data_IF_845236306159
#
_entry.id   IF_845236306159
#
_cell.length_a   1.000
_cell.length_b   1.000
_cell.length_c   1.000
_cell.angle_alpha   90.00
_cell.angle_beta   90.00
_cell.angle_gamma   90.00
#
_symmetry.space_group_name_H-M   'P 1'
#
loop_
_entity.id
_entity.type
_entity.pdbx_description
1 polymer ?
#
# COMPACT_ATOMS: atom_id res chain seq x y z
N UNK A 1 -10.71 -7.72 -1.94
CA UNK A 1 -10.80 -9.38 -2.82
C UNK A 1 -11.68 -10.06 -2.30
N UNK A 2 -13.18 -9.95 -2.21
CA UNK A 2 -13.85 -11.13 -1.43
C UNK A 2 -13.64 -12.58 -1.34
N UNK A 3 -13.33 -12.99 -0.44
CA UNK A 3 -13.53 -14.53 -0.16
C UNK A 3 -14.52 -15.23 -0.12
N UNK A 4 -14.41 -16.95 -0.11
CA UNK A 4 -15.87 -17.51 -0.49
C UNK A 4 -16.31 -17.32 0.90
N UNK A 5 -16.23 -16.91 1.72
CA UNK A 5 -17.43 -17.26 3.42
C UNK A 5 -17.80 -15.40 3.68
N UNK A 6 -17.99 -14.32 2.25
CA UNK A 6 -18.55 -13.45 1.91
C UNK A 6 -17.33 -11.94 3.01
N UNK A 7 -16.31 -12.51 3.70
CA UNK A 7 -15.29 -10.91 4.40
C UNK A 7 -15.06 -10.91 3.42
N UNK A 8 -14.62 -9.54 4.03
CA UNK A 8 -13.83 -8.34 2.40
C UNK A 8 -12.72 -8.14 3.47
N UNK A 9 -11.50 -8.36 2.20
CA UNK A 9 -10.08 -7.96 2.41
C UNK A 9 -9.62 -6.66 2.64
N UNK A 10 -8.69 -5.48 2.91
CA UNK A 10 -8.91 -4.30 2.70
C UNK A 10 -7.28 -4.22 3.03
N UNK A 11 -6.74 -3.22 2.47
CA UNK A 11 -5.50 -2.93 2.21
C UNK A 11 -5.15 -1.73 2.88
N UNK A 12 -4.62 -1.28 3.82
CA UNK A 12 -4.79 -0.04 4.77
C UNK A 12 -3.51 0.51 4.86
N UNK A 13 -3.19 1.49 4.72
CA UNK A 13 -1.79 2.50 5.04
C UNK A 13 -1.93 2.73 6.52
N UNK A 14 -1.10 1.81 7.30
CA UNK A 14 -1.44 2.50 9.06
C UNK A 14 0.21 3.20 9.02
N UNK A 15 0.87 3.68 8.71
CA UNK A 15 1.52 4.61 8.22
C UNK A 15 2.34 5.05 6.86
N UNK A 16 2.67 6.44 7.09
CA UNK A 16 3.01 6.97 5.77
C UNK A 16 4.57 8.37 6.30
N UNK A 17 5.51 7.88 6.52
CA UNK A 17 6.78 8.48 6.34
C UNK A 17 7.38 9.20 5.41
N UNK A 18 7.07 10.38 5.19
CA UNK A 18 8.02 10.78 3.89
C UNK A 18 8.80 12.27 4.05
N UNK A 19 9.75 12.08 3.95
CA UNK A 19 10.97 12.71 4.12
C UNK A 19 11.32 13.68 2.80
N UNK A 20 10.74 14.74 1.91
CA UNK A 20 11.32 15.89 1.48
C UNK A 20 13.18 15.83 1.20
N UNK A 21 13.45 16.18 0.94
CA UNK A 21 14.99 16.49 0.35
C UNK A 21 15.64 17.71 -0.80
N UNK A 22 14.88 17.89 -1.06
CA UNK A 22 14.56 18.69 -2.25
C UNK A 22 13.57 19.33 -2.37
N UNK A 23 13.29 20.54 -3.24
CA UNK A 23 12.28 21.23 -3.59
C UNK A 23 11.57 20.54 -4.98
N UNK A 24 10.88 20.08 -5.64
CA UNK A 24 10.42 19.62 -6.85
C UNK A 24 9.23 20.85 -7.51
N UNK A 25 9.74 21.21 -8.68
CA UNK A 25 9.26 22.51 -9.55
C UNK A 25 8.29 21.63 -10.35
N UNK A 26 7.38 23.35 -10.99
CA UNK A 26 6.63 23.23 -11.62
C UNK A 26 7.05 21.75 -13.06
N UNK A 27 5.93 21.32 -13.82
CA UNK A 27 6.44 20.97 -15.15
C UNK A 27 7.79 20.08 -15.16
N UNK A 28 7.92 19.22 -14.28
CA UNK A 28 9.04 18.57 -14.17
C UNK A 28 9.02 17.07 -13.80
N UNK A 29 9.52 16.65 -14.61
CA UNK A 29 9.10 15.14 -14.77
C UNK A 29 10.08 14.68 -13.98
N UNK A 30 9.57 13.37 -12.36
CA UNK A 30 10.04 13.05 -11.47
C UNK A 30 9.80 11.19 -11.95
N UNK A 31 10.49 10.72 -11.58
CA UNK A 31 11.05 9.00 -10.85
C UNK A 31 10.19 8.40 -9.68
N UNK A 32 9.41 8.21 -9.65
CA UNK A 32 8.97 7.70 -8.67
C UNK A 32 8.80 5.79 -8.30
N UNK A 33 10.28 5.74 -7.39
CA UNK A 33 10.74 4.41 -7.59
C UNK A 33 10.49 3.51 -6.04
N UNK A 34 10.12 2.29 -6.19
CA UNK A 34 10.43 1.69 -5.07
C UNK A 34 11.54 0.74 -4.56
N UNK A 35 11.96 1.30 -3.72
CA UNK A 35 13.42 1.15 -3.72
C UNK A 35 13.97 -0.72 -3.15
N UNK A 36 12.42 -1.00 -1.52
CA UNK A 36 13.31 -2.07 -0.99
C UNK A 36 11.91 -2.03 -0.99
N UNK A 37 11.20 -3.57 -0.57
CA UNK A 37 10.35 -4.17 -0.20
C UNK A 37 10.29 -4.71 0.92
N UNK A 38 9.93 -4.65 2.21
CA UNK A 38 9.60 -5.65 3.58
C UNK A 38 8.73 -6.66 3.29
N UNK A 39 8.31 -7.67 3.63
CA UNK A 39 7.19 -8.47 3.62
C UNK A 39 7.04 -8.89 5.05
N UNK A 40 5.88 -8.75 5.80
CA UNK A 40 6.38 -9.24 7.49
C UNK A 40 4.43 -10.00 6.97
N UNK A 41 4.30 -10.66 8.24
CA UNK A 41 3.03 -11.90 7.96
C UNK A 41 1.88 -10.96 7.69
N UNK A 42 1.19 -9.82 8.87
CA UNK A 42 -0.24 -9.44 8.56
C UNK A 42 0.30 -7.83 7.42
N UNK A 43 1.54 -7.19 7.14
CA UNK A 43 1.71 -5.82 6.25
C UNK A 43 2.91 -6.27 5.57
N UNK A 44 2.93 -4.99 4.76
CA UNK A 44 4.16 -5.07 3.77
C UNK A 44 4.57 -3.34 4.14
N UNK A 45 5.72 -3.36 3.83
CA UNK A 45 6.72 -2.08 3.90
C UNK A 45 6.81 -1.70 2.71
N UNK A 46 6.83 -0.60 1.79
CA UNK A 46 7.70 0.05 1.18
C UNK A 46 7.95 0.64 1.31
N UNK A 47 9.54 1.66 0.90
CA UNK A 47 10.68 2.09 1.00
C UNK A 47 10.81 2.61 -0.65
N UNK A 48 10.33 3.88 -0.89
CA UNK A 48 9.92 4.89 -2.30
C UNK A 48 10.96 6.15 -1.87
N UNK A 49 11.85 6.12 -3.41
CA UNK A 49 12.13 7.61 -3.55
C UNK A 49 11.03 8.26 -4.63
N UNK A 50 11.82 9.30 -4.68
CA UNK A 50 11.23 10.35 -5.39
C UNK A 50 12.56 11.00 -6.72
N UNK A 51 12.73 10.79 -7.56
CA UNK A 51 13.93 11.13 -8.40
C UNK A 51 13.72 11.99 -9.26
N UNK A 52 14.89 12.92 -9.77
CA UNK A 52 14.93 13.57 -10.76
C UNK A 52 16.52 13.12 -12.00
N UNK A 53 16.08 13.40 -12.75
CA UNK A 53 16.88 12.68 -13.98
C UNK A 53 17.95 13.68 -14.07
N UNK A 54 18.90 14.03 -14.29
CA UNK A 54 19.43 15.33 -14.44
C UNK A 54 20.21 14.36 -16.02
N UNK A 55 20.14 15.37 -17.19
CA UNK A 55 21.03 15.17 -17.75
C UNK A 55 22.25 16.31 -18.30
N UNK A 56 23.33 15.50 -18.11
CA UNK A 56 24.65 16.56 -17.51
C UNK A 56 24.66 16.89 -19.18
N UNK A 57 25.21 17.88 -19.92
CA UNK A 57 25.16 18.31 -20.98
C UNK A 57 26.41 18.42 -21.53
N UNK A 58 27.31 17.23 -20.40
CA UNK A 58 28.69 17.29 -21.00
C UNK A 58 29.57 16.03 -21.34
N UNK A 59 29.46 15.94 -23.15
CA UNK A 59 30.14 15.07 -23.67
C UNK A 59 30.21 13.26 -23.43
N UNK A 60 29.87 13.11 -22.31
CA UNK A 60 29.96 12.03 -22.00
C UNK A 60 28.64 11.14 -21.29
N UNK A 61 27.68 10.68 -21.74
CA UNK A 61 26.15 10.28 -21.03
C UNK A 61 26.46 9.94 -19.96
N UNK A 62 25.94 10.29 -19.20
CA UNK A 62 26.07 10.14 -17.66
C UNK A 62 24.64 10.48 -16.93
N UNK A 63 23.98 10.31 -16.83
CA UNK A 63 22.78 10.47 -16.83
C UNK A 63 22.45 10.19 -15.15
N UNK A 64 22.47 10.98 -14.20
CA UNK A 64 23.11 11.25 -12.90
C UNK A 64 21.66 11.26 -12.28
N UNK A 65 20.97 10.58 -11.34
CA UNK A 65 19.87 10.58 -10.47
C UNK A 65 19.68 11.43 -9.49
N UNK A 66 18.88 12.02 -9.47
CA UNK A 66 18.81 12.93 -7.77
C UNK A 66 17.80 12.46 -7.09
N UNK A 67 17.92 12.18 -5.63
CA UNK A 67 17.03 11.77 -4.80
C UNK A 67 16.41 13.41 -4.28
N UNK A 68 14.72 13.49 -4.60
CA UNK A 68 14.20 14.27 -4.12
C UNK A 68 13.23 13.95 -2.61
N UNK A 69 13.02 13.11 -2.54
CA UNK A 69 12.51 12.05 -1.55
C UNK A 69 12.08 10.99 -1.53
N UNK A 70 12.49 10.79 0.20
CA UNK A 70 12.28 9.12 0.63
C UNK A 70 10.95 9.26 1.60
N UNK A 71 10.74 8.03 1.13
CA UNK A 71 9.18 7.41 2.27
C UNK A 71 9.07 6.13 2.42
N UNK A 72 8.73 5.84 3.82
CA UNK A 72 8.66 4.96 3.80
C UNK A 72 6.77 4.35 4.42
N UNK A 73 6.08 3.51 3.54
CA UNK A 73 4.69 3.19 3.43
C UNK A 73 4.74 1.90 4.54
N UNK A 74 3.97 1.89 5.47
CA UNK A 74 3.36 0.41 5.73
C UNK A 74 2.13 0.04 5.27
N UNK A 75 1.95 -1.05 4.86
CA UNK A 75 -0.16 -1.03 4.54
C UNK A 75 -0.04 -2.29 5.19
N UNK A 76 -1.36 -2.46 5.83
CA UNK A 76 -1.78 -3.37 6.92
C UNK A 76 -2.25 -4.47 6.16
N UNK A 77 -2.24 -5.78 6.08
CA UNK A 77 -3.74 -6.03 5.48
C UNK A 77 -4.70 -6.89 6.75
N UNK A 78 -6.17 -6.21 6.44
CA UNK A 78 -6.88 -6.29 7.02
C UNK A 78 -8.21 -7.11 6.54
N UNK A 79 -9.14 -7.33 7.73
CA UNK A 79 -10.14 -8.24 6.96
C UNK A 79 -11.56 -7.57 8.09
N UNK A 80 -13.04 -7.02 6.85
CA UNK A 80 -13.95 -6.55 7.83
C UNK A 80 -14.76 -8.32 8.53
N UNK A 81 -14.83 -8.41 9.60
CA UNK A 81 -15.97 -9.75 9.78
C UNK A 81 -17.33 -9.14 9.13
N UNK A 82 -17.86 -9.63 8.27
CA UNK A 82 -19.32 -9.30 8.09
C UNK A 82 -19.54 -10.45 8.30
N UNK A 83 -21.23 -10.19 9.27
CA UNK A 83 -21.65 -10.81 10.36
C UNK A 83 -22.84 -11.10 8.54
N UNK A 84 -23.15 -12.09 8.33
CA UNK A 84 -24.52 -12.40 7.39
C UNK A 84 -25.73 -12.53 8.37
N UNK A 85 -26.12 -11.32 8.12
CA UNK A 85 -27.42 -10.91 8.70
C UNK A 85 -28.35 -12.59 8.43
N UNK A 86 -28.89 -12.91 9.35
CA UNK A 86 -30.05 -14.08 8.92
C UNK A 86 -31.08 -13.47 8.61
N UNK A 87 -31.78 -13.39 7.34
CA UNK A 87 -33.21 -12.78 7.07
C UNK A 87 -33.51 -13.65 7.88
N UNK A 88 -34.33 -13.09 9.06
CA UNK A 88 -35.80 -13.36 10.12
C UNK A 88 -36.47 -12.12 9.75
N UNK A 89 -37.74 -12.59 9.24
CA UNK A 89 -38.45 -11.43 9.43
C UNK A 89 -39.13 -11.97 10.57
N UNK A 90 -39.53 -11.00 11.12
CA UNK A 90 -40.39 -10.22 12.36
C UNK A 90 -40.33 -9.20 12.53
N UNK A 91 -41.55 -8.93 12.02
CA UNK A 91 -42.28 -7.14 12.12
C UNK A 91 -41.92 -6.47 14.17
N UNK A 92 -41.51 -5.65 14.72
CA UNK A 92 -42.43 -5.15 15.66
C UNK A 92 -41.52 -4.07 16.57
N UNK A 93 -41.27 -2.81 15.63
CA UNK A 93 -41.48 -1.40 16.75
C UNK A 93 -40.42 -1.44 18.20
N UNK A 94 -39.26 -0.93 17.97
CA UNK A 94 -39.35 0.52 18.81
C UNK A 94 -38.22 1.60 18.65
N UNK A 95 -38.32 2.73 18.90
CA UNK A 95 -37.29 3.79 18.27
C UNK A 95 -36.04 3.71 19.28
N UNK A 96 -35.01 4.10 18.86
CA UNK A 96 -33.87 4.85 19.56
C UNK A 96 -32.91 5.16 18.35
N UNK A 97 -31.52 6.48 18.70
CA UNK A 97 -31.72 7.83 17.44
C UNK A 97 -30.48 6.99 16.59
N UNK A 98 -30.14 8.16 15.01
CA UNK A 98 -29.62 8.15 14.27
C UNK A 98 -28.06 8.25 14.52
N UNK A 99 -26.80 7.59 13.89
CA UNK A 99 -25.36 8.20 13.84
C UNK A 99 -24.59 7.24 14.71
N UNK A 100 -25.30 5.85 14.89
CA UNK A 100 -24.10 4.72 15.46
C UNK A 100 -23.20 4.54 13.96
N UNK A 101 -22.26 4.58 13.89
CA UNK A 101 -21.01 4.56 12.51
C UNK A 101 -21.24 2.95 12.69
N UNK A 102 -21.69 2.50 11.66
CA UNK A 102 -22.42 0.54 11.60
C UNK A 102 -20.38 0.26 11.01
N UNK A 103 -19.28 0.84 11.70
CA UNK A 103 -18.00 0.00 11.64
C UNK A 103 -18.15 -1.55 11.70
N UNK A 104 -18.36 -1.96 10.58
CA UNK A 104 -17.84 -3.27 10.48
C UNK A 104 -16.54 -3.83 11.33
N UNK A 105 -16.24 -4.55 12.41
CA UNK A 105 -15.05 -4.60 12.96
C UNK A 105 -14.12 -5.36 12.24
N UNK A 106 -12.80 -4.62 12.34
CA UNK A 106 -11.95 -4.70 11.20
C UNK A 106 -11.11 -5.70 12.25
N UNK A 107 -10.02 -6.86 11.44
CA UNK A 107 -9.05 -7.67 11.95
C UNK A 107 -7.93 -7.86 11.44
N UNK A 108 -6.39 -7.68 11.87
CA UNK A 108 -5.37 -7.82 11.05
C UNK A 108 -5.33 -9.40 10.73
N UNK A 109 -5.05 -9.60 9.05
CA UNK A 109 -5.15 -10.70 8.36
C UNK A 109 -3.90 -11.01 7.91
N UNK A 110 -3.49 -12.45 7.52
CA UNK A 110 -1.78 -12.73 6.85
C UNK A 110 -1.78 -12.16 5.50
N UNK A 111 -1.05 -11.76 5.00
CA UNK A 111 -1.12 -10.95 3.62
C UNK A 111 -1.17 -12.36 2.58
N UNK A 112 -2.27 -12.18 1.63
CA UNK A 112 -2.76 -13.35 1.09
C UNK A 112 -1.86 -13.74 -0.10
N UNK A 113 -1.50 -15.07 0.23
CA UNK A 113 -0.35 -15.98 -0.53
C UNK A 113 0.12 -15.39 -1.83
N UNK A 114 -1.00 -15.60 -2.81
CA UNK A 114 -0.51 -15.30 -4.29
C UNK A 114 -0.14 -13.58 -4.56
N UNK A 115 -0.77 -12.81 -3.38
CA UNK A 115 0.32 -11.56 -3.29
C UNK A 115 1.43 -11.49 -2.53
N UNK A 116 1.79 -12.49 -1.75
CA UNK A 116 3.04 -12.53 -1.27
C UNK A 116 3.97 -13.19 -2.04
N UNK A 117 3.62 -14.32 -2.54
CA UNK A 117 4.22 -14.99 -3.98
C UNK A 117 4.94 -14.05 -5.24
N UNK A 118 3.52 -13.22 -5.29
CA UNK A 118 4.27 -11.95 -6.67
C UNK A 118 4.99 -10.85 -6.04
N UNK A 119 5.10 -10.43 -5.09
CA UNK A 119 6.09 -9.76 -4.64
C UNK A 119 6.96 -10.40 -4.06
N UNK A 120 7.30 -11.54 -3.52
CA UNK A 120 9.00 -12.61 -3.27
C UNK A 120 9.33 -12.99 -4.52
N UNK A 121 8.71 -12.52 -5.99
CA UNK A 121 9.02 -13.19 -7.40
C UNK A 121 9.60 -11.36 -7.44
N UNK A 122 8.83 -10.70 -7.65
CA UNK A 122 9.04 -9.07 -8.13
C UNK A 122 10.59 -8.43 -7.61
N UNK A 123 10.58 -8.90 -6.10
CA UNK A 123 11.90 -8.59 -5.42
C UNK A 123 13.22 -9.88 -5.97
N UNK A 124 12.51 -10.68 -6.31
CA UNK A 124 14.07 -11.57 -6.68
C UNK A 124 14.17 -11.11 -8.16
N UNK A 125 13.08 -11.02 -8.82
CA UNK A 125 13.88 -10.71 -10.19
C UNK A 125 14.58 -8.92 -10.21
N UNK A 126 14.08 -7.82 -9.40
CA UNK A 126 14.66 -6.71 -9.69
C UNK A 126 16.11 -6.86 -8.64
N UNK A 127 16.83 -7.93 -8.22
CA UNK A 127 18.08 -8.02 -7.51
C UNK A 127 18.72 -8.35 -8.53
N UNK A 128 17.98 -9.53 -9.44
CA UNK A 128 18.67 -10.01 -11.15
C UNK A 128 19.17 -8.74 -11.70
N UNK A 129 18.54 -7.93 -12.16
CA UNK A 129 18.87 -6.76 -13.08
C UNK A 129 20.11 -6.20 -12.58
N UNK A 130 20.50 -6.18 -11.29
CA UNK A 130 21.25 -4.73 -10.55
C UNK A 130 22.22 -5.65 -10.76
N UNK A 131 22.77 -7.20 -11.01
CA UNK A 131 23.51 -7.71 -10.93
C UNK A 131 24.61 -7.92 -12.38
#
# INVERSE_FOLDING_TARGET
MQTDDGDIQHFVVSQADLQYKRAILLDEIITVRIDKVELKPASIIFYQSIRRSTSDNSATDKTTSQILSSTKIVIACVQNLVKPEPMANNETNNAQPDNAVNTTPMRPIRVPKELRDAIEQAISEQTNERL
#
